data_IF_152486235499
#
_entry.id   IF_152486235499
#
_cell.length_a   1.000
_cell.length_b   1.000
_cell.length_c   1.000
_cell.angle_alpha   90.00
_cell.angle_beta   90.00
_cell.angle_gamma   90.00
#
_symmetry.space_group_name_H-M   'P 1'
#
loop_
_entity.id
_entity.type
_entity.pdbx_description
1 polymer ?
#
# COMPACT_ATOMS: atom_id res chain seq x y z
N UNK A 1 7.63 -0.63 -56.40
CA UNK A 1 7.03 -0.20 -55.86
C UNK A 1 6.01 1.08 -55.59
N UNK A 2 4.92 1.25 -56.58
CA UNK A 2 4.75 2.45 -58.09
C UNK A 2 3.06 1.97 -57.73
N UNK A 3 2.38 1.20 -57.48
CA UNK A 3 1.16 0.42 -58.42
C UNK A 3 0.01 0.42 -57.27
N UNK A 4 0.29 0.98 -56.01
CA UNK A 4 -0.92 0.73 -54.69
C UNK A 4 -1.30 2.38 -54.44
N UNK A 5 -0.65 3.72 -54.43
CA UNK A 5 -1.17 4.64 -54.14
C UNK A 5 -2.70 5.60 -55.04
N UNK A 6 -2.89 4.49 -55.98
CA UNK A 6 -3.93 5.40 -57.02
C UNK A 6 -5.31 5.24 -56.37
N UNK A 7 -6.02 4.44 -55.32
CA UNK A 7 -7.09 4.45 -55.21
C UNK A 7 -7.30 5.03 -53.65
N UNK A 8 -6.39 5.61 -53.21
CA UNK A 8 -6.61 6.11 -51.72
C UNK A 8 -7.27 7.99 -52.18
N UNK A 9 -7.87 8.06 -51.04
CA UNK A 9 -8.59 9.15 -51.31
C UNK A 9 -8.05 10.48 -51.58
N UNK A 10 -8.21 11.50 -52.08
CA UNK A 10 -7.34 12.92 -52.66
C UNK A 10 -6.80 13.38 -51.17
N UNK A 11 -7.93 13.67 -50.26
CA UNK A 11 -7.18 13.66 -48.87
C UNK A 11 -6.46 12.91 -48.07
N UNK A 12 -6.12 11.96 -48.55
CA UNK A 12 -5.12 10.87 -47.84
C UNK A 12 -3.73 11.02 -48.69
N UNK A 13 -3.79 11.12 -50.06
CA UNK A 13 -2.86 11.48 -50.58
C UNK A 13 -2.13 13.47 -50.36
N UNK A 14 -2.93 14.33 -49.94
CA UNK A 14 -2.72 15.40 -49.46
C UNK A 14 -1.79 15.50 -48.10
N UNK A 15 -2.23 14.57 -47.48
CA UNK A 15 -1.49 13.84 -45.61
C UNK A 15 -0.38 13.40 -46.39
N UNK A 16 -0.06 12.17 -47.17
CA UNK A 16 0.97 11.74 -47.39
C UNK A 16 2.37 12.32 -48.03
N UNK A 17 1.79 13.64 -48.82
CA UNK A 17 2.72 14.49 -49.94
C UNK A 17 2.96 15.84 -48.69
N UNK A 18 2.20 16.36 -48.02
CA UNK A 18 2.17 17.21 -47.25
C UNK A 18 3.79 17.29 -46.15
N UNK A 19 4.20 18.30 -45.72
CA UNK A 19 5.13 18.22 -44.34
C UNK A 19 4.64 18.33 -43.32
N UNK A 20 3.20 18.50 -42.82
CA UNK A 20 2.58 19.22 -41.66
C UNK A 20 1.88 17.34 -41.41
N UNK A 21 1.31 16.88 -42.48
CA UNK A 21 0.97 15.64 -42.67
C UNK A 21 1.87 14.40 -42.53
N UNK A 22 2.97 14.61 -42.78
CA UNK A 22 3.96 13.99 -42.60
C UNK A 22 4.79 13.43 -41.34
N UNK A 23 5.23 15.12 -40.48
CA UNK A 23 5.24 15.45 -39.12
C UNK A 23 3.99 14.71 -38.30
N UNK A 24 2.51 14.69 -38.66
CA UNK A 24 1.73 14.36 -37.79
C UNK A 24 1.75 12.53 -37.57
N UNK A 25 1.48 11.99 -39.23
CA UNK A 25 1.71 10.33 -38.75
C UNK A 25 3.35 10.43 -38.45
N UNK A 26 4.28 10.56 -38.09
CA UNK A 26 5.08 10.27 -37.12
C UNK A 26 5.07 10.41 -36.03
N UNK A 27 4.38 11.56 -35.52
CA UNK A 27 3.78 12.09 -34.32
C UNK A 27 2.99 11.03 -33.80
N UNK A 28 1.95 10.77 -34.56
CA UNK A 28 1.22 9.97 -34.59
C UNK A 28 1.55 7.95 -34.04
N UNK A 29 2.40 8.08 -35.14
CA UNK A 29 2.94 6.38 -34.84
C UNK A 29 3.54 6.62 -33.19
N UNK A 30 5.00 7.89 -33.15
CA UNK A 30 5.18 7.69 -31.68
C UNK A 30 4.26 7.63 -30.27
N UNK A 31 3.13 8.46 -30.66
CA UNK A 31 2.22 8.52 -29.67
C UNK A 31 1.52 6.87 -29.80
N UNK A 32 1.74 6.24 -30.52
CA UNK A 32 0.81 5.14 -30.47
C UNK A 32 1.57 3.83 -29.76
N UNK A 33 2.61 3.86 -30.29
CA UNK A 33 3.77 3.22 -29.52
C UNK A 33 3.87 3.93 -28.09
N UNK A 34 3.87 5.05 -27.71
CA UNK A 34 3.75 5.71 -25.98
C UNK A 34 2.63 4.68 -25.48
N UNK A 35 1.63 5.10 -26.21
CA UNK A 35 0.48 4.25 -25.25
C UNK A 35 0.02 2.93 -25.63
N UNK A 36 0.44 1.97 -26.52
CA UNK A 36 0.57 0.65 -26.27
C UNK A 36 1.52 0.67 -25.22
N UNK A 37 2.84 1.30 -24.96
CA UNK A 37 3.82 0.61 -23.76
C UNK A 37 2.88 1.12 -22.69
N UNK A 38 2.35 2.39 -22.50
CA UNK A 38 1.63 2.88 -21.13
C UNK A 38 0.74 1.93 -20.70
N UNK A 39 -0.46 1.18 -22.08
CA UNK A 39 -1.28 -0.13 -21.51
C UNK A 39 -0.43 -1.14 -21.32
N UNK A 40 0.76 -1.47 -21.70
CA UNK A 40 1.67 -2.70 -21.11
C UNK A 40 2.43 -2.57 -19.46
N UNK A 41 2.41 -1.11 -19.43
CA UNK A 41 3.49 -1.01 -18.14
C UNK A 41 2.59 -0.68 -17.00
N UNK A 42 1.39 0.26 -17.30
CA UNK A 42 0.46 0.89 -16.01
C UNK A 42 -1.14 0.18 -16.09
N UNK A 43 -0.57 -0.91 -16.34
CA UNK A 43 -2.39 -1.42 -16.43
C UNK A 43 -2.68 -2.22 -15.09
N UNK A 44 -1.85 -2.23 -14.20
CA UNK A 44 -2.16 -2.46 -12.46
C UNK A 44 -2.28 -1.25 -11.33
N UNK A 45 -2.33 -0.24 -11.92
CA UNK A 45 -2.42 1.32 -11.31
C UNK A 45 -4.09 1.62 -11.59
N UNK A 46 -4.23 1.38 -10.40
CA UNK A 46 -6.25 1.64 -10.09
C UNK A 46 -6.73 2.76 -10.72
N UNK A 47 -5.90 3.80 -10.75
CA UNK A 47 -6.11 5.67 -11.09
C UNK A 47 -5.46 5.73 -12.94
N UNK A 48 -4.90 4.92 -13.21
CA UNK A 48 -4.40 4.47 -14.88
C UNK A 48 -5.42 4.59 -15.30
N UNK A 49 -5.64 5.26 -16.33
CA UNK A 49 -6.97 5.06 -17.87
C UNK A 49 -6.41 3.88 -18.37
N UNK A 50 -5.03 3.00 -18.23
CA UNK A 50 -5.08 1.72 -18.26
C UNK A 50 -4.96 0.57 -18.02
N UNK A 51 -5.48 0.78 -17.12
CA UNK A 51 -6.23 -0.01 -15.43
C UNK A 51 -7.15 -1.12 -16.06
N UNK A 52 -6.67 -2.71 -16.01
CA UNK A 52 -7.11 -3.49 -16.34
C UNK A 52 -7.72 -4.59 -15.14
N UNK A 53 -8.94 -4.40 -14.98
CA UNK A 53 -9.49 -5.13 -13.60
C UNK A 53 -9.73 -6.88 -13.79
N UNK A 54 -9.45 -7.29 -15.23
CA UNK A 54 -9.28 -9.38 -15.29
C UNK A 54 -8.19 -9.86 -14.56
N UNK A 55 -7.20 -9.34 -14.02
CA UNK A 55 -5.88 -9.85 -12.93
C UNK A 55 -5.30 -9.35 -12.36
N UNK A 56 -5.57 -7.94 -12.25
CA UNK A 56 -5.02 -7.41 -10.95
C UNK A 56 -5.19 -7.93 -10.00
N UNK A 57 -6.18 -8.28 -9.32
CA UNK A 57 -6.53 -9.16 -8.25
C UNK A 57 -5.62 -10.51 -8.10
N UNK A 58 -5.11 -10.61 -9.16
CA UNK A 58 -4.26 -12.16 -8.63
C UNK A 58 -2.84 -12.04 -7.63
N UNK A 59 -2.97 -13.40 -6.50
CA UNK A 59 -2.01 -13.25 -5.91
C UNK A 59 -0.88 -13.74 -6.57
N UNK A 60 0.31 -12.97 -6.81
CA UNK A 60 1.43 -13.46 -7.13
C UNK A 60 2.37 -13.52 -6.29
N UNK A 61 3.55 -12.18 -5.89
CA UNK A 61 4.24 -12.36 -5.12
C UNK A 61 3.74 -12.69 -3.36
N UNK A 62 1.80 -12.13 -3.21
CA UNK A 62 1.43 -13.22 -1.65
C UNK A 62 1.59 -14.32 -1.74
N UNK A 63 1.20 -15.29 -2.80
CA UNK A 63 1.31 -16.79 -2.89
C UNK A 63 2.33 -17.30 -2.48
N UNK A 64 3.57 -16.39 -3.13
CA UNK A 64 5.26 -16.99 -2.45
C UNK A 64 5.00 -16.96 -1.20
N UNK A 65 4.88 -16.15 -0.47
CA UNK A 65 4.80 -15.69 0.60
C UNK A 65 4.34 -16.58 1.12
N UNK A 66 2.70 -16.70 0.92
CA UNK A 66 1.99 -17.98 1.79
C UNK A 66 2.72 -19.00 1.71
N UNK A 67 3.26 -19.81 0.82
CA UNK A 67 3.99 -20.89 0.77
C UNK A 67 5.16 -21.04 1.88
N UNK A 68 6.05 -20.15 1.59
CA UNK A 68 7.09 -19.36 2.28
C UNK A 68 7.02 -19.38 4.25
N UNK A 69 5.72 -19.20 3.95
CA UNK A 69 4.89 -18.77 5.90
C UNK A 69 5.09 -20.26 6.11
N UNK A 70 3.90 -21.02 5.39
CA UNK A 70 3.48 -22.16 5.83
C UNK A 70 4.81 -23.63 5.64
N UNK A 71 5.54 -23.47 5.16
CA UNK A 71 6.33 -23.91 5.14
C UNK A 71 7.59 -24.12 6.36
N UNK A 72 7.78 -22.67 6.50
CA UNK A 72 8.42 -22.36 7.90
C UNK A 72 7.08 -22.66 9.09
N UNK A 73 6.41 -22.77 8.95
CA UNK A 73 5.88 -23.21 10.33
C UNK A 73 5.93 -24.73 10.64
N UNK A 74 5.40 -25.31 8.83
CA UNK A 74 6.13 -27.02 8.95
C UNK A 74 7.22 -27.49 9.60
N UNK A 75 8.28 -26.66 8.99
CA UNK A 75 9.09 -27.44 9.33
C UNK A 75 10.15 -26.97 11.31
N UNK A 76 9.27 -25.60 11.60
CA UNK A 76 9.77 -24.80 12.87
C UNK A 76 8.83 -25.22 14.11
N UNK A 77 7.72 -25.62 13.36
CA UNK A 77 6.34 -25.53 14.42
C UNK A 77 7.22 -26.58 15.51
N UNK A 78 7.68 -27.98 15.23
CA UNK A 78 8.53 -28.55 16.08
C UNK A 78 9.26 -28.55 17.14
N UNK A 79 10.14 -27.41 16.92
CA UNK A 79 11.29 -27.08 17.50
C UNK A 79 10.44 -26.22 18.82
N UNK A 80 11.33 -26.06 20.29
CA UNK A 80 10.64 -25.42 21.01
C UNK A 80 11.62 -23.68 19.88
N UNK A 81 10.78 -22.60 20.34
CA UNK A 81 11.60 -21.40 20.65
C UNK A 81 12.04 -21.34 21.98
N UNK A 82 12.76 -20.36 21.75
CA UNK A 82 13.35 -20.13 23.32
C UNK A 82 12.34 -19.00 23.62
N UNK A 83 12.38 -19.71 25.16
CA UNK A 83 11.38 -18.94 25.70
C UNK A 83 12.48 -17.42 25.84
N UNK A 84 11.99 -16.32 25.66
CA UNK A 84 13.23 -14.69 26.10
C UNK A 84 12.89 -14.45 27.47
N UNK A 85 13.92 -14.70 27.74
CA UNK A 85 14.37 -14.47 29.59
C UNK A 85 14.37 -12.83 29.18
N UNK A 86 13.31 -11.56 29.22
CA UNK A 86 13.20 -10.60 29.00
C UNK A 86 14.03 -10.06 29.90
N UNK A 87 14.99 -9.81 30.00
CA UNK A 87 16.22 -8.53 30.33
C UNK A 87 15.61 -7.07 30.40
N UNK A 88 15.04 -6.52 29.32
CA UNK A 88 15.02 -5.74 28.50
C UNK A 88 13.58 -6.19 27.58
N UNK A 89 12.60 -5.21 27.80
CA UNK A 89 11.30 -4.92 26.77
C UNK A 89 11.65 -5.07 25.38
N UNK A 90 11.38 -6.18 24.36
CA UNK A 90 11.15 -5.98 23.06
C UNK A 90 11.02 -4.39 22.30
N UNK A 91 11.86 -4.66 21.02
CA UNK A 91 11.74 -3.23 20.52
C UNK A 91 10.18 -3.23 19.69
N UNK A 92 10.04 -4.39 19.72
CA UNK A 92 8.53 -4.06 18.70
C UNK A 92 7.62 -5.39 19.66
N UNK A 93 6.27 -4.84 19.79
CA UNK A 93 5.19 -5.94 20.26
C UNK A 93 4.27 -5.78 18.66
N UNK A 94 3.89 -7.10 17.79
CA UNK A 94 2.95 -7.45 17.16
C UNK A 94 2.02 -8.15 17.64
N UNK A 95 0.73 -7.58 17.32
CA UNK A 95 -0.14 -8.07 17.84
C UNK A 95 -1.30 -8.58 16.61
N UNK A 96 -1.73 -9.67 16.44
CA UNK A 96 -3.01 -10.33 15.43
C UNK A 96 -4.06 -10.33 16.23
N UNK A 97 -5.02 -9.62 15.95
CA UNK A 97 -6.32 -10.11 16.31
C UNK A 97 -7.13 -10.79 15.60
N UNK A 98 -7.54 -12.72 15.90
CA UNK A 98 -7.89 -13.08 14.41
C UNK A 98 -9.54 -13.38 15.52
N UNK A 99 -10.59 -14.24 14.57
CA UNK A 99 -11.96 -14.84 15.10
C UNK A 99 -11.41 -15.93 13.91
N UNK A 100 -12.93 -16.87 14.41
CA UNK A 100 -12.78 -18.34 13.85
C UNK A 100 -13.51 -17.82 12.33
N UNK A 101 -12.84 -17.77 11.01
CA UNK A 101 -13.38 -17.70 9.63
C UNK A 101 -14.14 -18.97 9.03
N UNK A 102 -14.30 -19.02 7.60
CA UNK A 102 -14.63 -20.46 6.92
C UNK A 102 -12.92 -20.92 6.62
N UNK A 103 -12.47 -19.75 5.87
CA UNK A 103 -11.25 -19.93 5.25
C UNK A 103 -10.04 -19.26 6.50
N UNK A 104 -9.41 -19.75 7.17
CA UNK A 104 -8.06 -19.17 8.50
C UNK A 104 -7.08 -18.34 7.03
N UNK A 105 -6.77 -17.53 7.74
CA UNK A 105 -5.45 -16.66 6.81
C UNK A 105 -4.40 -16.56 8.37
N UNK A 106 -4.83 -16.64 9.47
CA UNK A 106 -3.70 -16.36 10.88
C UNK A 106 -2.82 -17.40 10.33
N UNK A 107 -2.49 -18.17 9.93
CA UNK A 107 -1.78 -19.68 9.88
C UNK A 107 -0.40 -18.85 8.97
N UNK A 108 -1.13 -18.44 7.95
CA UNK A 108 0.12 -17.95 6.75
C UNK A 108 0.68 -16.28 7.43
N UNK A 109 -0.45 -15.30 7.90
CA UNK A 109 0.26 -14.60 8.17
C UNK A 109 1.11 -14.57 9.55
N UNK A 110 0.78 -14.86 10.77
CA UNK A 110 2.05 -15.41 11.59
C UNK A 110 2.71 -15.97 10.98
N UNK A 111 2.82 -16.86 10.24
CA UNK A 111 4.50 -17.47 9.37
C UNK A 111 5.01 -16.55 8.57
N UNK A 112 4.28 -15.42 7.82
CA UNK A 112 5.02 -14.39 7.39
C UNK A 112 5.45 -13.05 8.56
N UNK A 113 5.01 -12.87 9.31
CA UNK A 113 5.84 -12.07 10.85
C UNK A 113 6.61 -13.01 10.83
N UNK A 114 7.44 -14.17 11.06
CA UNK A 114 8.20 -14.63 11.47
C UNK A 114 9.34 -15.11 10.50
N UNK A 115 9.21 -15.79 9.20
CA UNK A 115 9.88 -16.20 8.32
C UNK A 115 10.68 -14.97 8.09
N UNK A 116 11.96 -15.13 8.02
CA UNK A 116 12.83 -14.54 7.24
C UNK A 116 13.93 -13.46 8.59
N UNK A 117 13.10 -13.74 9.51
CA UNK A 117 13.64 -12.89 10.73
C UNK A 117 15.23 -13.72 10.96
N UNK A 118 16.19 -12.36 11.15
CA UNK A 118 17.35 -12.69 11.70
C UNK A 118 17.10 -13.28 13.48
N UNK A 119 17.69 -13.30 14.06
CA UNK A 119 18.18 -13.92 15.45
C UNK A 119 17.83 -12.77 15.98
N UNK A 120 18.66 -11.99 15.96
CA UNK A 120 18.23 -10.08 16.67
C UNK A 120 17.16 -9.61 16.32
N UNK A 121 16.54 -9.77 15.14
CA UNK A 121 14.86 -9.12 14.66
C UNK A 121 14.16 -10.33 15.82
N UNK A 122 13.99 -11.82 15.89
CA UNK A 122 13.27 -12.44 16.50
C UNK A 122 13.72 -12.35 18.39
N UNK A 123 14.60 -11.90 18.71
CA UNK A 123 15.22 -11.33 19.98
C UNK A 123 13.94 -10.27 20.29
N UNK A 124 14.07 -9.29 19.25
CA UNK A 124 13.40 -8.09 19.71
C UNK A 124 11.92 -7.74 18.91
N UNK A 125 11.36 -9.05 19.10
CA UNK A 125 10.14 -9.17 18.48
C UNK A 125 8.88 -9.54 19.56
N UNK A 126 7.87 -9.49 20.36
CA UNK A 126 6.76 -10.04 20.93
C UNK A 126 5.62 -10.09 19.92
N UNK A 127 5.75 -11.79 19.54
CA UNK A 127 4.54 -11.54 18.52
C UNK A 127 3.41 -12.52 19.62
N UNK A 128 2.01 -11.50 19.54
CA UNK A 128 0.44 -12.06 20.63
C UNK A 128 0.15 -12.18 19.25
N UNK A 129 -0.82 -12.96 19.97
CA UNK A 129 -2.54 -13.51 18.95
C UNK A 129 -3.47 -13.71 19.94
N UNK A 130 -3.92 -12.37 19.74
CA UNK A 130 -5.46 -12.45 20.29
C UNK A 130 -6.15 -13.33 19.73
N UNK A 131 -6.97 -14.45 20.11
CA UNK A 131 -8.83 -15.62 19.57
C UNK A 131 -9.45 -14.40 19.87
N UNK A 132 -9.96 -13.59 19.49
CA UNK A 132 -10.97 -12.54 19.65
C UNK A 132 -12.48 -13.52 19.52
N UNK A 133 -12.54 -14.48 19.95
CA UNK A 133 -13.66 -15.56 20.18
C UNK A 133 -14.06 -15.76 21.71
N UNK A 134 -15.59 -15.62 22.01
CA UNK A 134 -16.14 -15.62 23.36
C UNK A 134 -15.31 -16.99 24.05
N UNK A 135 -15.46 -18.15 23.36
CA UNK A 135 -14.50 -19.30 23.19
C UNK A 135 -13.45 -19.22 22.34
N UNK A 136 -12.31 -19.46 22.94
CA UNK A 136 -10.96 -19.52 21.63
C UNK A 136 -10.81 -20.77 21.22
N UNK A 137 -11.45 -21.68 21.56
CA UNK A 137 -11.39 -23.19 21.31
C UNK A 137 -12.18 -23.48 19.91
N UNK A 138 -13.15 -22.62 19.53
CA UNK A 138 -13.80 -22.70 18.19
C UNK A 138 -12.99 -22.48 16.99
N UNK A 139 -11.82 -21.81 17.58
CA UNK A 139 -10.71 -21.23 16.34
C UNK A 139 -9.86 -22.54 16.22
N UNK A 140 -9.73 -23.31 14.86
CA UNK A 140 -9.04 -24.28 14.86
C UNK A 140 -7.25 -24.29 14.66
N UNK A 141 -7.04 -22.83 14.67
CA UNK A 141 -5.50 -22.49 14.76
C UNK A 141 -5.09 -22.39 16.55
N UNK A 142 -5.97 -21.91 17.37
CA UNK A 142 -5.94 -22.05 18.79
C UNK A 142 -5.62 -23.22 19.57
N UNK A 143 -5.61 -24.29 18.96
CA UNK A 143 -5.17 -25.86 19.41
C UNK A 143 -3.99 -26.44 19.17
N UNK A 144 -3.11 -25.36 18.13
CA UNK A 144 -2.12 -26.20 17.34
C UNK A 144 -0.76 -26.55 17.95
N UNK A 145 -0.51 -27.07 18.38
CA UNK A 145 0.75 -27.56 18.77
C UNK A 145 1.83 -26.60 18.15
N UNK A 146 2.44 -26.00 17.22
CA UNK A 146 3.27 -24.90 16.74
C UNK A 146 2.93 -23.78 17.10
N UNK A 147 1.79 -23.40 17.35
CA UNK A 147 1.60 -21.91 17.78
C UNK A 147 2.05 -21.78 19.01
N UNK A 148 1.92 -22.18 20.35
CA UNK A 148 2.78 -21.81 21.41
C UNK A 148 4.01 -21.49 21.43
N UNK A 149 4.55 -22.28 20.42
CA UNK A 149 6.21 -22.71 20.20
C UNK A 149 6.55 -21.33 19.63
N UNK A 150 5.79 -21.03 18.41
CA UNK A 150 6.44 -20.01 17.56
C UNK A 150 6.27 -18.93 17.96
N UNK A 151 5.60 -17.86 18.46
CA UNK A 151 4.72 -16.84 18.88
C UNK A 151 4.89 -16.89 20.54
N UNK A 152 5.13 -15.55 21.08
CA UNK A 152 5.07 -15.07 22.56
C UNK A 152 4.16 -15.39 23.33
N UNK A 153 3.15 -14.93 22.77
CA UNK A 153 1.83 -14.55 23.76
C UNK A 153 0.75 -15.27 22.33
N UNK A 154 0.29 -16.14 22.68
CA UNK A 154 -1.47 -16.80 22.08
C UNK A 154 -2.38 -17.23 23.27
N UNK A 155 -3.64 -16.61 23.40
CA UNK A 155 -4.57 -16.48 24.43
C UNK A 155 -5.80 -15.75 24.23
N UNK A 156 -7.23 -16.02 24.60
CA UNK A 156 -8.46 -15.14 24.81
C UNK A 156 -8.64 -14.24 25.74
N UNK A 157 -9.40 -13.83 25.56
CA UNK A 157 -9.86 -12.83 26.79
C UNK A 157 -9.65 -13.53 28.25
N UNK A 158 -8.72 -12.55 29.11
CA UNK A 158 -8.89 -12.79 30.47
C UNK A 158 -9.70 -11.24 31.03
N UNK A 159 -10.96 -11.85 30.89
CA UNK A 159 -11.85 -10.46 31.27
C UNK A 159 -13.30 -11.13 32.61
N UNK A 160 -13.38 -10.24 33.21
CA UNK A 160 -14.58 -10.46 34.04
C UNK A 160 -15.48 -11.35 33.40
N UNK A 161 -16.40 -12.21 34.08
CA UNK A 161 -17.39 -12.85 33.49
C UNK A 161 -18.69 -12.35 32.98
N UNK A 162 -18.73 -11.14 33.37
CA UNK A 162 -19.86 -9.71 32.99
C UNK A 162 -19.15 -9.49 31.60
N UNK A 163 -17.83 -8.89 31.47
CA UNK A 163 -17.22 -8.72 30.36
C UNK A 163 -17.47 -9.60 29.49
N UNK A 164 -17.07 -10.88 29.64
CA UNK A 164 -17.29 -11.97 28.50
C UNK A 164 -18.54 -11.94 28.47
N UNK A 165 -19.52 -12.24 29.07
CA UNK A 165 -20.66 -12.39 28.22
C UNK A 165 -21.57 -11.14 27.75
N UNK A 166 -20.82 -10.05 27.82
CA UNK A 166 -21.06 -9.37 26.74
C UNK A 166 -21.39 -9.53 25.59
N UNK A 167 -19.38 -9.33 25.29
CA UNK A 167 -19.20 -9.99 24.34
C UNK A 167 -19.61 -11.04 23.75
N UNK A 168 -20.20 -12.11 24.42
CA UNK A 168 -20.75 -13.52 23.90
C UNK A 168 -22.14 -12.56 23.14
N UNK A 169 -22.53 -11.97 24.04
CA UNK A 169 -23.90 -11.27 23.36
C UNK A 169 -23.76 -10.17 22.00
N UNK A 170 -22.61 -9.63 21.93
CA UNK A 170 -22.24 -8.70 20.72
C UNK A 170 -21.73 -9.91 19.25
N UNK A 171 -21.26 -10.91 19.72
CA UNK A 171 -21.21 -11.94 18.87
C UNK A 171 -21.89 -12.58 18.08
N UNK A 172 -23.29 -12.85 19.25
CA UNK A 172 -24.64 -13.62 18.72
C UNK A 172 -25.29 -12.56 18.04
N UNK A 173 -25.28 -11.36 18.07
CA UNK A 173 -25.90 -10.47 17.69
C UNK A 173 -25.26 -9.98 16.33
N UNK A 174 -23.72 -10.52 15.80
CA UNK A 174 -23.04 -9.67 14.90
C UNK A 174 -22.81 -8.16 15.01
N UNK A 175 -22.75 -7.64 16.21
CA UNK A 175 -22.33 -6.14 16.50
C UNK A 175 -20.79 -6.09 16.48
N UNK A 176 -20.07 -6.10 15.22
CA UNK A 176 -18.67 -6.35 15.07
C UNK A 176 -18.14 -4.92 15.24
N UNK A 177 -19.14 -4.03 15.38
CA UNK A 177 -18.74 -2.36 15.48
C UNK A 177 -18.00 -2.46 16.90
N UNK A 178 -18.78 -2.19 17.89
CA UNK A 178 -18.61 -2.75 18.78
C UNK A 178 -17.51 -3.34 20.21
N UNK A 179 -17.81 -4.87 18.98
CA UNK A 179 -16.85 -6.07 19.86
C UNK A 179 -15.50 -5.68 19.29
N UNK A 180 -15.27 -4.87 17.74
CA UNK A 180 -13.66 -4.90 17.03
C UNK A 180 -13.22 -3.83 17.88
N UNK A 181 -13.81 -2.82 18.39
CA UNK A 181 -13.24 -1.50 18.72
C UNK A 181 -12.63 -2.48 20.39
N UNK A 182 -13.47 -3.37 21.39
CA UNK A 182 -12.81 -4.02 22.47
C UNK A 182 -11.59 -4.79 21.79
N UNK A 183 -12.16 -5.46 21.21
CA UNK A 183 -10.66 -6.70 20.11
C UNK A 183 -9.10 -5.63 20.10
N UNK A 184 -9.82 -4.22 19.56
CA UNK A 184 -8.46 -3.58 18.75
C UNK A 184 -7.83 -2.96 20.24
N UNK A 185 -8.85 -2.51 21.35
CA UNK A 185 -8.10 -2.08 22.49
C UNK A 185 -7.65 -2.91 23.40
N UNK A 186 -8.20 -4.01 23.62
CA UNK A 186 -7.49 -5.25 24.19
C UNK A 186 -6.21 -5.56 23.46
N UNK A 187 -5.81 -5.52 22.40
CA UNK A 187 -4.56 -5.88 22.06
C UNK A 187 -3.62 -4.58 22.08
N UNK A 188 -3.91 -3.63 22.05
CA UNK A 188 -3.44 -2.56 22.13
C UNK A 188 -2.86 -1.88 23.78
N UNK A 189 -3.56 -2.64 24.68
CA UNK A 189 -3.16 -2.87 25.86
C UNK A 189 -2.23 -3.90 26.71
N UNK A 190 -2.49 -4.93 25.94
CA UNK A 190 -1.69 -6.22 26.09
C UNK A 190 0.19 -5.32 25.56
N UNK A 191 -0.01 -5.02 24.49
CA UNK A 191 1.22 -4.51 23.50
C UNK A 191 1.79 -3.37 24.32
N UNK A 192 0.83 -2.79 25.23
CA UNK A 192 1.38 -1.62 25.70
C UNK A 192 1.72 -2.00 27.49
N UNK A 193 1.37 -3.07 27.87
CA UNK A 193 2.01 -3.22 29.40
C UNK A 193 3.41 -4.30 28.99
N UNK A 194 3.58 -4.78 27.88
CA UNK A 194 4.99 -5.96 27.31
C UNK A 194 5.83 -4.54 27.37
N UNK A 195 5.64 -3.19 27.13
CA UNK A 195 6.75 -1.90 27.54
C UNK A 195 7.42 -1.93 26.21
N UNK A 196 7.66 -2.33 24.60
CA UNK A 196 7.95 -1.50 23.47
C UNK A 196 7.43 -0.65 23.28
N UNK A 197 8.80 -0.19 22.68
CA UNK A 197 8.43 1.57 21.79
C UNK A 197 7.66 1.25 21.18
N UNK A 198 7.43 0.33 20.46
CA UNK A 198 6.43 0.19 19.22
C UNK A 198 5.34 -1.17 18.97
N UNK A 199 4.58 0.04 18.64
CA UNK A 199 3.24 -1.74 19.19
C UNK A 199 2.75 -1.97 17.44
N UNK A 200 3.02 -3.19 17.06
CA UNK A 200 2.41 -3.04 15.69
C UNK A 200 1.00 -4.01 15.36
N UNK A 201 -0.23 -3.14 15.50
CA UNK A 201 -1.57 -3.73 15.25
C UNK A 201 -1.78 -4.32 13.75
N UNK A 202 -1.98 -5.73 13.41
CA UNK A 202 -2.11 -6.36 12.32
C UNK A 202 -3.84 -7.29 12.55
N UNK A 203 -4.49 -7.59 11.45
CA UNK A 203 -5.79 -7.95 10.72
C UNK A 203 -4.93 -9.43 10.41
N UNK A 204 -5.81 -10.62 10.63
CA UNK A 204 -5.53 -12.31 10.82
C UNK A 204 -5.50 -12.33 9.00
N UNK A 205 -6.14 -11.18 8.44
CA UNK A 205 -6.11 -11.81 7.03
C UNK A 205 -4.47 -10.97 5.94
N UNK A 206 -3.61 -10.65 6.48
CA UNK A 206 -3.11 -10.05 5.74
C UNK A 206 -1.66 -10.98 5.43
N UNK A 207 -0.86 -10.49 4.22
CA UNK A 207 0.64 -11.57 4.24
C UNK A 207 1.68 -9.76 4.21
N UNK A 208 3.33 -10.46 5.04
CA UNK A 208 3.95 -9.41 5.57
C UNK A 208 4.83 -10.12 4.28
N UNK A 209 5.84 -8.79 3.66
CA UNK A 209 7.03 -9.12 3.02
C UNK A 209 7.98 -9.53 3.39
N UNK A 210 8.77 -10.12 3.04
CA UNK A 210 10.81 -10.31 3.56
C UNK A 210 11.23 -8.83 3.85
N UNK A 211 11.60 -9.10 5.10
CA UNK A 211 12.36 -7.87 5.33
C UNK A 211 11.42 -6.98 6.21
N UNK A 212 10.14 -7.28 6.47
CA UNK A 212 9.18 -6.13 7.08
C UNK A 212 9.53 -5.68 8.61
N UNK A 213 10.18 -6.03 8.78
CA UNK A 213 10.99 -5.50 10.58
C UNK A 213 11.72 -4.28 10.23
N UNK A 214 13.13 -4.99 9.56
CA UNK A 214 14.14 -3.91 9.38
C UNK A 214 13.48 -3.06 8.48
N UNK A 215 12.90 -3.13 7.24
CA UNK A 215 12.49 -1.28 6.55
C UNK A 215 11.45 -0.96 7.59
N UNK A 216 10.57 -1.25 8.48
CA UNK A 216 9.81 -0.72 9.73
C UNK A 216 10.63 -0.08 10.62
N UNK A 217 11.55 -0.40 10.92
CA UNK A 217 12.42 -0.19 11.93
C UNK A 217 13.18 1.34 11.39
N UNK A 218 13.75 1.16 9.96
CA UNK A 218 14.71 1.92 9.36
C UNK A 218 13.64 3.75 8.85
N UNK A 219 12.28 2.68 8.20
CA UNK A 219 11.01 4.13 8.87
C UNK A 219 10.89 4.54 9.67
N UNK A 220 10.69 4.35 10.95
CA UNK A 220 10.72 4.97 12.53
C UNK A 220 11.29 5.61 12.63
N UNK A 221 12.65 5.47 12.52
CA UNK A 221 14.02 5.88 12.52
C UNK A 221 13.76 7.69 11.70
N UNK A 222 13.66 7.61 10.41
CA UNK A 222 12.93 8.33 9.50
C UNK A 222 11.97 9.24 10.07
N UNK A 223 11.01 8.60 10.45
CA UNK A 223 9.55 9.45 11.26
C UNK A 223 10.21 10.39 12.13
N UNK A 224 10.58 9.67 13.04
CA UNK A 224 11.31 9.94 14.18
C UNK A 224 12.21 11.42 14.06
N UNK A 225 12.75 11.50 13.37
CA UNK A 225 14.05 12.18 12.71
C UNK A 225 12.90 13.58 11.95
N UNK A 226 11.97 13.41 10.86
CA UNK A 226 11.23 14.21 10.54
C UNK A 226 10.45 15.49 11.62
N UNK A 227 9.55 14.01 12.18
CA UNK A 227 9.08 14.86 13.64
C UNK A 227 9.81 15.95 14.70
N UNK A 228 10.91 15.34 14.90
CA UNK A 228 11.58 15.77 16.11
C UNK A 228 12.15 17.57 15.17
N UNK A 229 12.58 17.38 14.03
CA UNK A 229 12.69 17.97 13.06
C UNK A 229 11.91 19.73 13.30
N UNK A 230 10.21 19.19 12.34
CA UNK A 230 9.37 19.58 12.33
C UNK A 230 8.52 20.29 13.59
N UNK A 231 8.62 19.40 14.94
CA UNK A 231 8.01 19.55 16.02
C UNK A 231 6.67 19.37 15.78
N UNK A 232 6.61 18.43 15.15
CA UNK A 232 4.98 17.51 15.11
C UNK A 232 4.82 16.25 15.50
N UNK A 233 3.78 15.99 16.70
CA UNK A 233 3.44 14.69 16.52
C UNK A 233 2.58 14.07 15.56
N UNK A 234 3.05 12.42 16.09
CA UNK A 234 2.30 11.56 14.86
C UNK A 234 1.16 10.86 15.68
N UNK A 235 1.30 9.92 15.00
CA UNK A 235 0.12 8.63 15.47
C UNK A 235 0.26 7.38 15.44
N UNK A 236 0.85 7.44 13.60
CA UNK A 236 0.83 5.93 13.49
C UNK A 236 2.17 5.94 12.40
N UNK A 237 2.52 4.68 11.97
CA UNK A 237 3.07 4.54 10.43
C UNK A 237 2.29 3.32 9.48
N UNK A 238 1.68 3.31 8.54
CA UNK A 238 0.91 2.39 7.87
C UNK A 238 1.90 1.76 7.07
N UNK A 239 2.07 -0.13 7.85
CA UNK A 239 3.18 -0.58 6.54
C UNK A 239 2.11 -1.33 5.11
N UNK A 240 0.72 -0.84 5.46
CA UNK A 240 -0.15 -0.99 4.51
C UNK A 240 -0.77 0.23 3.83
N UNK A 241 -1.18 0.29 3.05
CA UNK A 241 -2.22 1.46 2.70
C UNK A 241 -2.41 1.05 1.18
N UNK A 242 -3.34 1.45 0.35
CA UNK A 242 -4.12 0.94 -1.03
C UNK A 242 -3.65 2.17 -2.27
N UNK A 243 -3.22 1.78 -3.17
CA UNK A 243 -2.91 2.74 -4.33
C UNK A 243 -4.06 3.53 -4.67
N UNK A 244 -5.60 2.66 -4.21
CA UNK A 244 -7.04 3.09 -4.92
C UNK A 244 -7.36 4.46 -4.06
N UNK A 245 -6.65 4.92 -2.35
CA UNK A 245 -6.73 6.07 -2.46
C UNK A 245 -5.58 7.45 -3.23
N UNK A 246 -4.82 6.94 -4.11
CA UNK A 246 -3.54 7.30 -4.45
C UNK A 246 -4.00 8.18 -5.66
N UNK A 247 -4.93 9.05 -5.73
CA UNK A 247 -5.65 9.39 -7.45
C UNK A 247 -4.21 11.00 -7.35
N UNK A 248 -4.75 11.41 -8.59
CA UNK A 248 -4.65 12.77 -8.65
C UNK A 248 -5.64 13.68 -7.80
N UNK A 249 -4.88 14.63 -7.30
CA UNK A 249 -5.52 15.71 -6.46
C UNK A 249 -5.61 17.38 -6.72
N UNK A 250 -6.39 17.59 -6.47
CA UNK A 250 -6.51 19.42 -7.16
C UNK A 250 -5.01 20.07 -6.08
N UNK A 251 -4.68 19.44 -4.86
CA UNK A 251 -3.48 20.30 -4.92
C UNK A 251 -2.64 19.62 -5.35
N UNK A 252 -2.37 18.77 -6.39
CA UNK A 252 -1.00 18.08 -7.22
C UNK A 252 -0.86 19.71 -8.11
N UNK A 253 -0.07 20.08 -8.13
CA UNK A 253 -0.19 21.83 -8.62
C UNK A 253 -0.31 21.78 -10.25
N UNK A 254 0.08 20.57 -11.21
CA UNK A 254 0.19 20.73 -12.54
C UNK A 254 -1.19 19.63 -12.96
N UNK A 255 -1.70 19.26 -12.23
CA UNK A 255 -3.27 18.60 -12.68
C UNK A 255 -3.93 19.23 -11.95
N UNK A 256 -4.12 20.24 -10.97
CA UNK A 256 -5.07 21.54 -10.42
C UNK A 256 -5.18 22.26 -11.17
N UNK A 257 -4.23 22.77 -11.86
CA UNK A 257 -3.87 24.07 -13.30
C UNK A 257 -3.81 23.21 -14.63
N UNK A 258 -4.39 22.10 -14.50
CA UNK A 258 -4.69 21.26 -16.09
C UNK A 258 -4.74 22.58 -17.24
N UNK A 259 -5.87 23.27 -17.35
CA UNK A 259 -5.34 24.35 -18.49
C UNK A 259 -4.02 25.04 -18.69
N UNK A 260 -3.55 25.66 -17.71
CA UNK A 260 -2.20 26.01 -17.35
C UNK A 260 -1.04 25.30 -17.43
N UNK A 261 -1.26 23.92 -17.25
CA UNK A 261 -0.22 23.41 -17.59
C UNK A 261 0.02 22.89 -19.42
N UNK A 262 -1.28 22.63 -19.70
CA UNK A 262 -1.60 22.20 -21.27
C UNK A 262 -1.02 23.55 -21.96
N UNK A 263 -1.14 24.67 -21.59
CA UNK A 263 -1.34 26.47 -22.50
C UNK A 263 0.87 26.07 -22.38
N UNK A 264 1.16 26.20 -21.23
CA UNK A 264 2.63 25.97 -21.19
C UNK A 264 3.28 24.92 -22.05
N UNK A 265 2.96 23.81 -22.03
CA UNK A 265 3.42 22.80 -22.44
C UNK A 265 3.66 23.31 -24.11
N UNK A 266 2.22 24.02 -24.71
CA UNK A 266 1.96 24.19 -26.28
C UNK A 266 3.03 25.56 -26.58
N UNK A 267 2.73 26.51 -25.52
CA UNK A 267 3.44 27.32 -25.78
C UNK A 267 5.46 27.43 -25.59
N UNK A 268 5.85 26.52 -24.81
CA UNK A 268 6.97 26.06 -24.94
C UNK A 268 7.24 25.56 -26.16
N UNK A 269 7.01 24.13 -26.72
CA UNK A 269 7.37 23.40 -27.48
C UNK A 269 7.13 24.30 -28.47
N UNK A 270 6.13 25.25 -28.82
CA UNK A 270 5.89 26.58 -29.74
C UNK A 270 7.59 27.30 -29.83
N UNK A 271 7.73 27.78 -28.81
CA UNK A 271 9.09 28.75 -28.72
C UNK A 271 10.52 27.83 -28.96
N UNK A 272 9.87 26.50 -28.30
CA UNK A 272 11.47 25.58 -29.15
C UNK A 272 11.62 25.28 -30.19
N UNK A 273 10.62 25.04 -31.43
CA UNK A 273 10.82 24.91 -32.19
C UNK A 273 10.94 26.07 -32.97
N UNK A 274 10.54 27.35 -32.76
CA UNK A 274 10.63 28.77 -33.03
C UNK A 274 12.58 29.11 -33.17
N UNK A 275 13.09 28.17 -31.68
CA UNK A 275 14.37 29.06 -31.19
C UNK A 275 15.27 27.77 -32.58
N UNK A 276 14.83 26.62 -32.51
CA UNK A 276 15.57 25.50 -33.30
C UNK A 276 15.54 26.33 -34.86
N UNK A 277 14.25 26.32 -35.27
CA UNK A 277 14.22 27.31 -36.37
C UNK A 277 15.13 28.55 -36.83
N UNK A 278 15.47 29.23 -36.46
CA UNK A 278 16.13 30.49 -36.36
C UNK A 278 17.41 29.75 -36.21
N UNK A 279 18.09 29.31 -35.18
CA UNK A 279 19.38 29.00 -35.08
C UNK A 279 19.82 27.91 -35.67
N UNK A 280 19.13 26.69 -36.60
CA UNK A 280 19.03 25.59 -37.25
C UNK A 280 19.02 25.74 -38.67
N UNK A 281 19.31 26.90 -39.86
CA UNK A 281 18.83 27.22 -41.35
C UNK A 281 18.23 25.82 -41.57
N UNK A 282 19.06 24.66 -41.53
CA UNK A 282 18.89 23.06 -42.09
C UNK A 282 17.65 22.57 -41.77
N UNK A 283 16.59 22.93 -40.48
CA UNK A 283 15.79 22.84 -40.26
C UNK A 283 14.64 23.69 -40.26
N UNK A 284 14.56 24.62 -41.42
CA UNK A 284 13.87 25.83 -41.89
C UNK A 284 13.02 25.06 -42.95
N UNK A 285 13.41 23.79 -43.44
CA UNK A 285 12.79 22.90 -44.37
C UNK A 285 11.95 22.03 -44.18
N UNK A 286 11.87 21.78 -42.83
CA UNK A 286 11.47 20.70 -42.27
C UNK A 286 10.03 21.64 -41.43
N UNK A 287 10.49 22.83 -40.40
CA UNK A 287 9.37 23.47 -39.41
C UNK A 287 8.80 24.36 -40.17
N UNK A 288 7.89 24.14 -41.04
CA UNK A 288 6.98 25.14 -41.52
C UNK A 288 6.02 25.61 -40.53
N UNK A 289 5.56 26.67 -40.94
CA UNK A 289 4.53 27.07 -39.53
C UNK A 289 3.01 26.49 -39.23
N UNK A 290 2.89 26.00 -40.25
CA UNK A 290 1.76 24.88 -40.16
C UNK A 290 2.24 23.23 -39.59
N UNK A 291 3.36 23.17 -39.54
CA UNK A 291 4.51 21.86 -38.83
C UNK A 291 4.83 22.11 -37.43
N UNK A 292 4.90 23.74 -37.14
CA UNK A 292 5.22 24.22 -35.74
C UNK A 292 3.81 24.08 -35.20
N UNK A 293 2.81 24.95 -35.91
CA UNK A 293 1.33 24.57 -35.32
C UNK A 293 0.55 23.29 -35.01
N UNK A 294 0.77 22.31 -35.84
CA UNK A 294 0.58 21.17 -35.76
C UNK A 294 1.44 19.74 -34.56
N UNK A 295 3.02 20.23 -34.62
CA UNK A 295 3.27 19.40 -33.66
C UNK A 295 3.18 20.55 -32.00
N UNK A 296 3.03 21.82 -31.95
CA UNK A 296 2.77 22.57 -30.66
C UNK A 296 1.25 22.25 -29.80
N UNK A 297 -0.14 22.61 -31.28
CA UNK A 297 -0.89 22.60 -30.33
C UNK A 297 -1.93 21.00 -31.07
N UNK A 298 -1.40 20.16 -31.05
CA UNK A 298 -2.28 18.87 -31.33
C UNK A 298 -1.63 18.06 -30.60
N UNK A 299 -0.21 17.52 -31.23
CA UNK A 299 0.83 16.85 -30.69
C UNK A 299 1.44 16.56 -29.53
N UNK A 300 1.65 18.06 -28.99
CA UNK A 300 1.99 18.35 -27.79
C UNK A 300 0.86 17.96 -26.65
N UNK A 301 -0.04 18.64 -26.70
CA UNK A 301 -1.61 18.06 -25.51
C UNK A 301 -1.77 16.59 -25.81
N UNK A 302 -1.38 15.83 -27.11
CA UNK A 302 -1.86 14.83 -27.01
C UNK A 302 -0.96 13.87 -25.92
N UNK A 303 0.33 13.79 -26.01
CA UNK A 303 1.43 13.81 -25.42
C UNK A 303 1.20 14.06 -23.61
N UNK A 304 0.73 15.03 -23.43
CA UNK A 304 0.43 15.63 -22.44
C UNK A 304 -0.30 15.13 -21.45
N UNK A 305 -1.31 14.85 -22.72
CA UNK A 305 -2.61 14.18 -21.87
C UNK A 305 -2.14 12.45 -21.38
N UNK A 306 -1.43 11.75 -22.46
CA UNK A 306 -1.11 10.80 -22.28
C UNK A 306 -0.10 10.56 -20.75
N UNK A 307 0.48 11.54 -20.21
CA UNK A 307 1.10 11.77 -19.49
C UNK A 307 0.26 11.63 -17.79
N UNK A 308 -1.28 12.36 -17.78
CA UNK A 308 -1.83 12.46 -16.61
C UNK A 308 -2.57 11.22 -16.80
N UNK A 309 -3.05 10.34 -17.90
CA UNK A 309 -3.44 9.17 -18.22
C UNK A 309 -3.10 7.88 -17.50
N UNK A 310 -1.60 8.04 -17.50
CA UNK A 310 -1.12 6.81 -16.75
C UNK A 310 -0.98 7.25 -15.01
N UNK A 311 -1.46 8.25 -14.78
CA UNK A 311 -2.50 8.07 -13.06
C UNK A 311 -0.42 8.75 -12.31
N UNK A 312 -0.91 9.20 -11.14
CA UNK A 312 0.06 9.86 -10.31
C UNK A 312 0.87 8.82 -10.10
N UNK A 313 0.45 7.93 -9.26
CA UNK A 313 1.04 6.87 -8.29
C UNK A 313 2.42 5.76 -9.55
N UNK A 314 2.00 5.98 -10.44
CA UNK A 314 3.24 5.60 -11.58
C UNK A 314 3.96 5.88 -11.92
N UNK A 315 3.49 7.69 -12.10
CA UNK A 315 4.25 9.08 -12.70
C UNK A 315 5.58 8.97 -11.02
N UNK A 316 4.83 9.09 -9.93
CA UNK A 316 5.83 9.56 -9.20
C UNK A 316 5.17 8.61 -8.00
N UNK A 317 5.96 7.42 -7.94
CA UNK A 317 5.31 6.71 -6.81
C UNK A 317 6.23 7.12 -5.87
N UNK A 318 5.52 7.03 -4.77
CA UNK A 318 6.24 7.27 -3.35
C UNK A 318 7.46 6.16 -2.82
N UNK A 319 8.39 6.57 -2.45
CA UNK A 319 9.91 5.79 -1.92
C UNK A 319 10.05 6.37 -0.75
N UNK A 320 10.53 5.45 0.49
CA UNK A 320 10.52 5.61 1.89
C UNK A 320 9.25 6.09 2.38
N UNK A 321 9.62 6.71 3.43
CA UNK A 321 8.32 7.37 4.25
C UNK A 321 7.85 9.09 3.93
N UNK A 322 6.24 8.77 3.77
CA UNK A 322 5.45 9.70 3.29
C UNK A 322 4.51 10.24 4.07
N UNK A 323 4.26 11.25 4.08
CA UNK A 323 2.88 11.77 4.74
C UNK A 323 1.60 10.97 3.97
N UNK A 324 0.52 10.68 4.79
CA UNK A 324 -0.56 9.96 4.37
C UNK A 324 -1.71 10.90 5.27
N UNK A 325 -2.01 11.78 5.34
CA UNK A 325 -2.63 12.36 6.51
C UNK A 325 -4.12 12.94 5.86
N UNK A 326 -4.20 11.91 4.88
CA UNK A 326 -6.23 12.17 3.90
C UNK A 326 -6.05 10.86 3.09
N UNK A 327 -7.42 10.30 3.54
CA UNK A 327 -7.55 9.01 2.41
C UNK A 327 -6.82 7.75 2.97
N UNK A 328 -6.01 7.79 4.42
CA UNK A 328 -5.91 6.62 4.60
C UNK A 328 -6.96 5.63 4.77
N UNK A 329 -6.57 4.62 4.21
CA UNK A 329 -7.90 3.26 4.78
C UNK A 329 -7.23 2.39 5.42
N UNK A 330 -7.72 1.87 5.96
CA UNK A 330 -7.99 0.96 6.98
C UNK A 330 -6.63 0.45 7.93
N UNK A 331 -7.16 -0.59 8.54
CA UNK A 331 -6.44 -0.65 9.62
C UNK A 331 -5.09 -2.00 10.01
N UNK A 332 -5.17 -3.13 8.29
CA UNK A 332 -4.37 -4.00 8.40
C UNK A 332 -3.10 -3.99 8.92
N UNK A 333 -1.85 -3.51 8.84
CA UNK A 333 -0.62 -3.21 9.48
C UNK A 333 -0.39 -1.73 9.84
N UNK A 334 -0.87 -1.56 11.13
CA UNK A 334 -0.42 -0.22 11.87
C UNK A 334 0.75 0.20 12.60
N UNK A 335 1.74 0.97 12.68
CA UNK A 335 2.51 0.96 14.10
C UNK A 335 2.58 2.05 14.54
N UNK A 336 2.21 1.98 15.83
CA UNK A 336 2.01 3.08 16.85
C UNK A 336 3.09 3.45 17.79
N UNK A 337 3.56 4.68 18.27
CA UNK A 337 4.45 4.81 18.99
C UNK A 337 3.93 4.76 20.24
N UNK A 338 4.87 3.83 21.52
CA UNK A 338 4.00 3.76 22.68
C UNK A 338 3.32 5.00 23.46
N UNK A 339 4.06 6.21 23.49
CA UNK A 339 3.81 7.82 23.93
C UNK A 339 1.93 7.64 23.51
N UNK A 340 1.70 7.54 22.57
CA UNK A 340 0.54 7.77 21.58
C UNK A 340 -0.87 6.64 21.88
N UNK A 341 -0.38 5.69 22.20
CA UNK A 341 -1.34 4.60 22.62
C UNK A 341 -2.39 4.88 23.80
N UNK A 342 -2.28 5.52 24.98
CA UNK A 342 -3.11 5.61 26.04
C UNK A 342 -4.20 6.28 25.87
N UNK A 343 -4.07 7.39 25.45
CA UNK A 343 -5.12 8.64 24.62
C UNK A 343 -5.41 8.00 23.81
N UNK A 344 -5.02 7.11 22.55
CA UNK A 344 -5.63 6.82 21.69
C UNK A 344 -6.95 5.93 22.29
N UNK A 345 -6.47 4.38 22.89
CA UNK A 345 -7.22 3.34 23.70
C UNK A 345 -8.11 4.13 24.12
N UNK A 346 -8.15 5.15 25.63
CA UNK A 346 -8.73 6.26 26.12
C UNK A 346 -10.09 6.78 25.14
N UNK A 347 -9.91 7.31 23.73
CA UNK A 347 -10.36 8.01 22.59
C UNK A 347 -11.32 6.76 22.41
N UNK A 348 -11.17 5.60 22.04
CA UNK A 348 -11.97 4.87 21.51
C UNK A 348 -12.78 4.22 21.95
N UNK A 349 -12.27 4.00 23.10
CA UNK A 349 -13.02 3.48 24.55
C UNK A 349 -14.53 4.11 24.53
N UNK A 350 -13.87 5.40 24.36
CA UNK A 350 -15.34 6.52 24.82
C UNK A 350 -16.37 6.91 23.91
N UNK A 351 -15.81 6.16 22.36
CA UNK A 351 -16.61 6.03 21.59
C UNK A 351 -17.46 4.81 21.58
N UNK A 352 -16.66 3.70 21.93
CA UNK A 352 -17.45 2.20 22.16
C UNK A 352 -17.65 1.68 20.73
N UNK A 353 -17.84 2.36 19.65
CA UNK A 353 -18.80 1.48 18.33
C UNK A 353 -18.51 2.07 17.33
N UNK A 354 -17.80 1.75 16.32
CA UNK A 354 -17.53 2.47 14.85
C UNK A 354 -16.82 1.53 13.93
N UNK A 355 -16.24 2.04 12.84
CA UNK A 355 -15.15 1.72 12.32
C UNK A 355 -13.59 2.25 13.01
N UNK A 356 -13.73 1.12 13.44
CA UNK A 356 -11.94 1.59 14.12
C UNK A 356 -10.67 2.52 13.63
N UNK A 357 -10.77 2.00 11.87
CA UNK A 357 -9.81 2.98 11.07
C UNK A 357 -10.21 4.45 11.41
N UNK A 358 -11.66 4.76 10.80
CA UNK A 358 -12.32 5.83 10.70
C UNK A 358 -12.47 6.83 12.00
N UNK A 359 -12.46 5.78 13.19
CA UNK A 359 -12.39 6.51 14.73
C UNK A 359 -10.63 6.91 15.11
N UNK A 360 -9.89 6.48 14.64
CA UNK A 360 -7.87 6.58 14.51
C UNK A 360 -8.05 7.64 13.48
N UNK A 361 -8.56 8.39 12.30
CA UNK A 361 -8.38 9.05 11.61
C UNK A 361 -9.05 10.30 12.05
N UNK A 362 -10.38 10.44 12.88
CA UNK A 362 -11.12 11.40 13.60
C UNK A 362 -10.08 11.94 14.37
N UNK A 363 -9.46 10.93 15.44
CA UNK A 363 -8.83 11.19 16.78
C UNK A 363 -7.94 11.65 16.18
N UNK A 364 -6.89 11.19 15.04
CA UNK A 364 -5.59 11.91 14.69
C UNK A 364 -6.17 13.90 13.94
N UNK A 365 -7.05 13.52 13.22
CA UNK A 365 -7.62 14.80 12.94
C UNK A 365 -7.74 16.14 14.02
N UNK A 366 -8.30 15.35 14.90
CA UNK A 366 -8.81 16.40 16.38
C UNK A 366 -7.78 16.87 16.82
N UNK A 367 -7.01 15.78 16.97
CA UNK A 367 -5.33 16.23 17.88
C UNK A 367 -3.99 16.63 16.95
N UNK A 368 -4.52 16.66 15.62
CA UNK A 368 -3.73 17.14 14.52
C UNK A 368 -2.31 16.37 14.44
N UNK A 369 -2.60 15.16 14.83
CA UNK A 369 -1.29 14.18 14.96
C UNK A 369 -0.88 13.69 13.11
N UNK A 370 0.37 13.73 12.79
CA UNK A 370 0.68 13.37 11.50
C UNK A 370 0.54 11.72 11.48
N UNK A 371 -0.01 11.42 10.39
CA UNK A 371 0.25 9.99 9.73
C UNK A 371 1.03 9.49 8.32
N UNK A 372 1.90 8.72 8.41
CA UNK A 372 2.88 8.05 7.67
C UNK A 372 2.72 6.87 7.19
N UNK A 373 3.23 6.52 6.05
CA UNK A 373 3.07 5.55 5.36
C UNK A 373 4.45 4.85 4.66
N UNK A 374 4.73 3.95 4.45
CA UNK A 374 6.20 3.20 4.31
C UNK A 374 5.94 2.45 2.78
N UNK A 375 7.14 3.48 2.07
CA UNK A 375 6.73 2.99 0.63
C UNK A 375 8.15 2.26 -0.02
N UNK A 376 8.25 1.35 -0.40
CA UNK A 376 6.82 0.00 -0.95
C UNK A 376 6.12 -0.46 0.17
N UNK A 377 5.16 -0.99 -0.30
CA UNK A 377 4.04 -1.57 1.11
C UNK A 377 4.91 -2.67 1.62
N UNK A 378 4.61 -2.79 3.13
CA UNK A 378 5.16 -4.11 3.30
C UNK A 378 3.91 -5.51 4.41
N UNK A 379 2.98 -5.32 3.94
CA UNK A 379 1.77 -5.69 4.01
C UNK A 379 0.35 -5.63 3.17
N UNK A 380 0.41 -7.01 2.84
CA UNK A 380 -0.96 -6.88 2.21
C UNK A 380 -2.37 -7.44 2.53
N UNK A 381 -3.56 -7.33 1.97
CA UNK A 381 -4.20 -7.88 2.74
C UNK A 381 -4.82 -9.06 1.47
N UNK A 382 -4.81 -10.25 1.87
CA UNK A 382 -5.42 -11.55 0.96
C UNK A 382 -6.51 -11.84 1.58
N UNK A 383 -7.34 -11.49 2.24
CA UNK A 383 -8.70 -11.61 2.80
C UNK A 383 -9.83 -11.09 1.77
N UNK A 384 -9.84 -11.94 0.36
CA UNK A 384 -11.01 -11.89 0.05
C UNK A 384 -12.32 -12.28 0.00
N UNK A 385 -12.32 -12.92 1.17
CA UNK A 385 -13.87 -12.62 1.91
C UNK A 385 -13.53 -12.38 3.27
N UNK A 386 -14.32 -11.63 3.83
CA UNK A 386 -14.49 -10.44 5.31
C UNK A 386 -15.31 -11.27 6.19
N UNK A 387 -14.69 -11.15 7.48
CA UNK A 387 -15.80 -12.27 8.33
C UNK A 387 -16.89 -10.84 9.17
N UNK A 388 -17.11 -9.88 8.10
CA UNK A 388 -17.89 -8.80 8.87
C UNK A 388 -19.22 -8.52 7.46
N UNK A 389 -19.41 -9.73 6.84
CA UNK A 389 -20.35 -9.70 5.55
C UNK A 389 -20.06 -8.75 4.73
N UNK A 390 -18.95 -8.59 4.26
CA UNK A 390 -18.07 -7.67 3.20
C UNK A 390 -18.30 -8.24 1.84
N UNK A 391 -18.89 -7.23 1.14
CA UNK A 391 -18.80 -7.45 -0.40
C UNK A 391 -17.74 -7.77 -1.10
N UNK A 392 -17.74 -8.77 -2.37
CA UNK A 392 -16.22 -8.60 -2.50
C UNK A 392 -15.06 -7.42 -3.38
N UNK A 393 -16.59 -6.55 -4.09
CA UNK A 393 -16.11 -4.97 -4.49
C UNK A 393 -15.35 -4.52 -3.13
N UNK A 394 -15.45 -4.49 -1.98
CA UNK A 394 -15.17 -3.77 -0.36
C UNK A 394 -13.60 -4.62 -0.21
N UNK A 395 -13.93 -5.95 -0.62
CA UNK A 395 -12.02 -6.72 -0.72
C UNK A 395 -11.34 -6.47 -1.62
N UNK A 396 -11.93 -5.73 -2.75
CA UNK A 396 -11.10 -5.46 -3.60
C UNK A 396 -10.57 -4.17 -4.03
N UNK A 397 -11.26 -3.02 -3.09
CA UNK A 397 -10.96 -2.02 -2.31
C UNK A 397 -9.77 -2.07 -1.39
N UNK A 398 -9.80 -3.11 -0.48
CA UNK A 398 -8.34 -3.28 0.27
C UNK A 398 -7.28 -3.64 -0.46
N UNK A 399 -6.46 -3.27 -1.55
CA UNK A 399 -5.36 -4.27 -2.41
C UNK A 399 -4.41 -3.27 -2.48
N UNK A 400 -3.07 -3.28 -1.70
CA UNK A 400 -1.83 -3.11 -2.73
C UNK A 400 -1.25 -3.88 -4.04
N UNK A 401 -1.62 -2.94 -4.80
CA UNK A 401 -1.32 -3.28 -6.38
C UNK A 401 0.19 -3.50 -6.64
N UNK A 402 1.22 -2.88 -5.88
CA UNK A 402 2.47 -3.00 -6.37
C UNK A 402 3.25 -3.83 -5.69
N UNK A 403 2.19 -4.57 -4.42
CA UNK A 403 2.96 -5.66 -3.32
C UNK A 403 3.16 -6.75 -4.51
N UNK A 404 1.82 -6.83 -5.68
CA UNK A 404 2.20 -8.73 -6.12
C UNK A 404 3.12 -8.23 -6.73
N UNK A 405 3.98 -6.97 -6.90
CA UNK A 405 5.01 -7.16 -8.34
C UNK A 405 6.78 -7.26 -7.81
N UNK A 406 6.49 -7.66 -6.14
CA UNK A 406 8.10 -7.80 -5.93
C UNK A 406 8.60 -8.55 -6.15
N UNK A 407 9.71 -8.61 -6.39
CA UNK A 407 10.52 -10.05 -6.38
C UNK A 407 11.63 -10.56 -5.31
N UNK A 408 11.29 -11.39 -5.09
CA UNK A 408 11.77 -12.41 -3.47
C UNK A 408 13.53 -12.43 -3.27
N UNK A 409 13.72 -12.54 -4.61
CA UNK A 409 15.10 -12.26 -4.84
C UNK A 409 15.96 -10.22 -4.35
N UNK A 410 15.06 -10.04 -4.96
CA UNK A 410 15.50 -8.58 -4.46
C UNK A 410 15.50 -7.73 -3.22
N UNK A 411 14.23 -8.27 -2.42
CA UNK A 411 13.46 -7.99 -1.44
C UNK A 411 14.57 -8.61 -0.45
N UNK A 412 15.05 -9.75 -0.40
CA UNK A 412 16.17 -10.79 0.43
C UNK A 412 17.45 -9.98 0.30
N UNK A 413 17.83 -9.61 -0.79
CA UNK A 413 19.18 -8.48 -0.95
C UNK A 413 18.85 -7.60 0.11
N UNK A 414 18.20 -6.83 -0.03
CA UNK A 414 17.37 -5.27 0.63
C UNK A 414 17.47 -5.73 2.16
N UNK A 415 16.92 -6.82 2.43
CA UNK A 415 16.64 -7.17 3.58
C UNK A 415 18.21 -7.20 4.33
N UNK A 416 18.95 -7.97 3.90
CA UNK A 416 20.30 -8.46 3.81
C UNK A 416 21.37 -7.04 4.14
N UNK A 417 21.22 -6.13 3.31
CA UNK A 417 21.90 -5.16 3.52
C UNK A 417 21.57 -3.87 4.40
N UNK A 418 19.77 -4.38 5.00
CA UNK A 418 19.83 -3.68 6.51
C UNK A 418 20.49 -4.13 7.80
N UNK A 419 20.42 -5.66 7.59
CA UNK A 419 20.93 -5.85 9.08
C UNK A 419 22.17 -6.73 8.86
N UNK A 420 22.69 -6.55 8.07
CA UNK A 420 24.24 -6.73 7.46
C UNK A 420 25.21 -5.87 7.49
N UNK A 421 24.60 -4.49 7.69
CA UNK A 421 25.47 -3.13 7.39
C UNK A 421 25.98 -2.89 8.81
#
# INVERSE_FOLDING_TARGET
MRVQLRNLPISALRLLTSLVGRALIVSVACWLVAFQYCRYAFWRNPHSAFFQSEHVYDLQYSNYRKQQALEYIADNGAEDTPQHNLASPPEVCAAFVTVKREIQYVEAAIGSLLEGLTGEERENLHAYVLFANSDPTIHPTYSQPWLRKMVDSAEGYNVSVEVLDHLRELEAARNFYEKGVFDYTYALDHCYQVGSPYIVMLEDDIILADGWMAKARQALLEVEAQSHEEKRNWIYLRLFYTETSMSWQDTDFWYGHMPFTFLLAVLATFCSLILVRINFPSSRRHLDNWTVLALSAVSTPAFVALLFMVGKYSLFPPLGVFELNKYGCCTQALVFPRPEVPALTKYLRGIGTGQTDTMIENYADQQKLGRFALAPQQAQHVGLQSSRDNTLINSQSTWAFSFETYDPQQLKAEHKALVGG
#
